data_IF_408312486078
#
_entry.id   IF_408312486078
#
_cell.length_a   1.000
_cell.length_b   1.000
_cell.length_c   1.000
_cell.angle_alpha   90.00
_cell.angle_beta   90.00
_cell.angle_gamma   90.00
#
_symmetry.space_group_name_H-M   'P 1'
#
loop_
_entity.id
_entity.type
_entity.pdbx_description
1 polymer ?
#
# COMPACT_ATOMS: atom_id res chain seq x y z
N UNK A 1 5.47 24.71 14.67
CA UNK A 1 4.91 24.53 15.70
C UNK A 1 4.15 23.17 15.74
N UNK A 2 5.08 22.27 16.58
CA UNK A 2 4.66 20.62 16.81
C UNK A 2 2.73 20.80 17.69
N UNK A 3 1.88 20.67 17.48
CA UNK A 3 0.94 20.33 18.29
C UNK A 3 0.67 19.04 17.95
N UNK A 4 1.24 18.50 18.95
CA UNK A 4 0.76 17.09 19.40
C UNK A 4 -0.50 17.10 20.53
N UNK A 5 -1.74 17.20 19.90
CA UNK A 5 -2.96 17.08 20.52
C UNK A 5 -2.78 15.57 20.76
N UNK A 6 -3.60 15.82 21.89
CA UNK A 6 -3.69 13.92 22.68
C UNK A 6 -5.28 14.06 22.67
N UNK A 7 -5.73 13.50 21.00
CA UNK A 7 -7.16 13.27 20.79
C UNK A 7 -7.73 11.97 21.96
N UNK A 8 -7.84 12.31 22.69
CA UNK A 8 -8.66 11.31 24.07
C UNK A 8 -10.35 11.98 23.89
N UNK A 9 -11.24 11.13 23.45
CA UNK A 9 -12.65 11.01 23.42
C UNK A 9 -13.07 12.22 23.37
N UNK A 10 -13.04 13.00 22.29
CA UNK A 10 -14.03 13.93 21.77
C UNK A 10 -15.67 13.03 20.98
N UNK A 11 -16.95 13.34 21.71
CA UNK A 11 -17.95 12.77 20.91
C UNK A 11 -17.71 13.39 19.20
N UNK A 12 -17.85 12.19 18.34
CA UNK A 12 -17.79 12.70 16.68
C UNK A 12 -19.25 13.10 16.83
N UNK A 13 -19.88 13.95 16.29
CA UNK A 13 -21.04 14.76 15.38
C UNK A 13 -21.16 13.78 14.16
N UNK A 14 -21.93 12.96 14.18
CA UNK A 14 -22.29 12.05 12.81
C UNK A 14 -23.00 13.31 11.89
N UNK A 15 -23.75 13.94 12.35
CA UNK A 15 -24.65 15.06 11.77
C UNK A 15 -23.65 16.10 11.30
N UNK A 16 -22.54 16.93 10.75
CA UNK A 16 -22.29 17.48 9.75
C UNK A 16 -21.82 16.65 8.90
N UNK A 17 -21.80 15.25 8.75
CA UNK A 17 -21.63 14.45 7.91
C UNK A 17 -22.61 14.11 7.07
N UNK A 18 -23.62 13.85 7.39
CA UNK A 18 -24.44 13.46 7.20
C UNK A 18 -25.56 14.43 5.18
N UNK A 19 -25.39 13.55 4.21
CA UNK A 19 -25.51 13.82 3.24
C UNK A 19 -24.89 14.28 2.24
N UNK A 20 -23.87 14.94 2.77
CA UNK A 20 -22.67 15.24 2.26
C UNK A 20 -21.94 14.13 1.29
N UNK A 21 -21.49 14.72 0.15
CA UNK A 21 -20.92 13.76 -1.18
C UNK A 21 -19.16 13.89 -1.16
N UNK A 22 -18.84 12.60 -1.08
CA UNK A 22 -17.18 12.74 -1.85
C UNK A 22 -16.72 11.98 -2.94
N UNK A 23 -15.76 12.75 -3.69
CA UNK A 23 -14.98 11.89 -4.13
C UNK A 23 -13.48 11.51 -3.88
N UNK A 24 -12.95 10.43 -4.52
CA UNK A 24 -11.47 9.72 -4.09
C UNK A 24 -10.87 9.40 -5.27
N UNK A 25 -9.70 10.31 -5.38
CA UNK A 25 -8.91 9.71 -6.48
C UNK A 25 -7.26 9.48 -5.96
N UNK A 26 -6.97 8.23 -5.99
CA UNK A 26 -5.98 6.95 -5.81
C UNK A 26 -4.83 7.12 -6.87
N UNK A 27 -3.48 7.72 -6.72
CA UNK A 27 -2.66 7.69 -7.49
C UNK A 27 -1.47 6.40 -6.86
N UNK A 28 -0.78 5.44 -7.49
CA UNK A 28 0.17 4.56 -7.15
C UNK A 28 -0.05 2.98 -7.12
N UNK A 29 0.03 2.65 -6.14
CA UNK A 29 0.07 1.15 -6.21
C UNK A 29 -1.52 0.29 -5.19
N UNK A 30 -1.42 -1.21 -5.43
CA UNK A 30 -2.49 -1.91 -4.71
C UNK A 30 -2.94 -1.44 -3.55
N UNK A 31 -1.93 -0.83 -2.76
CA UNK A 31 -2.02 -0.69 -1.17
C UNK A 31 -2.51 0.71 -1.14
N UNK A 32 -2.08 1.30 -1.73
CA UNK A 32 -2.67 2.88 -2.04
C UNK A 32 -4.58 2.73 -2.63
N UNK A 33 -4.58 1.89 -3.30
CA UNK A 33 -6.27 1.47 -3.19
C UNK A 33 -6.56 1.31 -2.31
N UNK A 34 -6.24 0.06 -2.30
CA UNK A 34 -6.94 -0.81 -0.12
C UNK A 34 -7.03 0.61 0.82
N UNK A 35 -5.95 1.34 0.64
CA UNK A 35 -5.94 2.39 1.79
C UNK A 35 -7.70 3.30 1.53
N UNK A 36 -7.52 4.15 0.43
CA UNK A 36 -8.59 5.26 -0.26
C UNK A 36 -10.26 4.30 -0.15
N UNK A 37 -10.48 2.98 -0.25
CA UNK A 37 -11.47 1.80 -0.11
C UNK A 37 -11.89 2.19 1.34
N UNK A 38 -11.02 1.80 2.05
CA UNK A 38 -10.94 1.91 3.89
C UNK A 38 -11.54 3.54 3.68
N UNK A 39 -11.14 4.72 3.41
CA UNK A 39 -11.47 6.14 3.86
C UNK A 39 -12.80 5.73 3.39
N UNK A 40 -13.02 5.42 2.37
CA UNK A 40 -14.58 5.10 1.95
C UNK A 40 -15.46 4.73 2.47
N UNK A 41 -15.24 3.78 3.02
CA UNK A 41 -15.98 3.48 4.24
C UNK A 41 -15.87 3.88 5.48
N UNK A 42 -14.93 4.69 5.92
CA UNK A 42 -15.22 5.53 6.78
C UNK A 42 -15.95 6.54 7.00
N UNK A 43 -16.08 7.58 6.03
CA UNK A 43 -16.60 8.64 5.80
C UNK A 43 -18.02 7.70 5.30
N UNK A 44 -18.93 6.51 4.68
CA UNK A 44 -20.00 5.97 4.45
C UNK A 44 -20.34 5.76 5.51
N UNK A 45 -19.93 5.42 6.63
CA UNK A 45 -20.42 4.91 7.80
C UNK A 45 -20.74 6.06 9.10
N UNK A 46 -20.30 7.43 8.37
CA UNK A 46 -20.60 8.97 8.73
C UNK A 46 -21.71 9.35 8.22
N UNK A 47 -22.12 8.74 7.07
CA UNK A 47 -23.52 9.10 6.18
C UNK A 47 -23.05 9.93 4.92
N UNK A 48 -21.44 9.58 4.72
CA UNK A 48 -21.19 10.54 3.11
C UNK A 48 -21.79 9.42 2.31
N UNK A 49 -22.11 10.19 1.36
CA UNK A 49 -22.17 9.32 0.17
C UNK A 49 -21.28 9.68 -0.94
N UNK A 50 -21.16 8.34 -2.01
CA UNK A 50 -19.74 8.68 -3.15
C UNK A 50 -20.66 9.24 -3.98
N UNK A 51 -20.12 10.60 -4.60
CA UNK A 51 -20.30 11.45 -5.77
C UNK A 51 -20.37 10.47 -6.79
N UNK A 52 -21.18 10.39 -7.66
CA UNK A 52 -21.18 10.76 -9.39
C UNK A 52 -19.87 11.46 -10.02
N UNK A 53 -19.76 10.36 -11.29
CA UNK A 53 -18.57 11.09 -12.19
C UNK A 53 -18.36 12.58 -12.35
N UNK A 54 -19.83 13.13 -12.64
CA UNK A 54 -19.85 14.36 -12.86
C UNK A 54 -20.62 15.40 -11.97
N UNK A 55 -20.97 15.07 -10.82
CA UNK A 55 -21.31 15.81 -9.62
C UNK A 55 -20.51 16.32 -8.85
N UNK A 56 -20.93 17.49 -8.69
CA UNK A 56 -19.67 18.02 -7.65
C UNK A 56 -19.59 17.42 -6.08
N UNK A 57 -18.63 17.41 -5.48
CA UNK A 57 -18.41 16.54 -4.04
C UNK A 57 -18.41 17.74 -2.67
N UNK A 58 -18.28 17.37 -1.95
CA UNK A 58 -18.22 18.35 -0.66
C UNK A 58 -17.17 18.12 0.16
N UNK A 59 -16.58 16.92 -0.14
CA UNK A 59 -15.05 16.14 0.72
C UNK A 59 -14.39 15.57 -0.72
N UNK A 60 -12.83 15.76 -0.94
CA UNK A 60 -12.45 15.50 -2.19
C UNK A 60 -11.00 14.76 -1.26
N UNK A 61 -10.78 13.26 -1.43
CA UNK A 61 -9.34 12.53 -0.46
C UNK A 61 -8.74 12.06 -1.90
N UNK A 62 -7.05 12.14 -1.80
CA UNK A 62 -6.37 12.19 -3.10
C UNK A 62 -5.18 11.68 -2.16
N UNK A 63 -5.47 10.32 -2.50
CA UNK A 63 -4.16 9.29 -2.11
C UNK A 63 -2.99 9.05 -3.06
N UNK A 64 -1.99 9.71 -2.39
CA UNK A 64 -0.93 10.21 -3.06
C UNK A 64 0.28 9.05 -3.47
N UNK A 65 1.25 8.83 -4.48
CA UNK A 65 2.35 8.19 -4.53
C UNK A 65 3.61 8.95 -5.06
N UNK A 66 4.73 8.72 -4.16
CA UNK A 66 5.92 9.18 -4.59
C UNK A 66 7.41 8.67 -4.99
N UNK A 67 6.89 7.52 -5.81
CA UNK A 67 8.12 6.41 -6.23
C UNK A 67 9.15 7.06 -7.15
N UNK A 68 8.81 7.77 -8.10
CA UNK A 68 9.39 9.01 -8.68
C UNK A 68 8.95 10.25 -8.86
N UNK A 69 9.50 11.71 -9.41
CA UNK A 69 9.62 12.48 -9.58
C UNK A 69 8.39 12.97 -10.53
N UNK A 70 8.14 12.02 -11.93
CA UNK A 70 6.88 11.99 -12.46
C UNK A 70 5.66 11.43 -11.41
N UNK A 71 5.93 10.99 -10.65
CA UNK A 71 4.62 10.52 -9.86
C UNK A 71 4.46 11.75 -8.73
N UNK A 72 5.45 12.58 -7.98
CA UNK A 72 5.45 13.63 -7.73
C UNK A 72 4.64 14.70 -8.38
N UNK A 73 5.46 14.66 -9.50
CA UNK A 73 4.15 15.82 -10.72
C UNK A 73 2.33 15.73 -11.00
N UNK A 74 2.67 14.18 -10.98
CA UNK A 74 1.01 13.64 -11.36
C UNK A 74 0.61 13.93 -10.59
N UNK A 75 1.21 13.85 -9.37
CA UNK A 75 0.39 14.25 -7.50
C UNK A 75 -0.03 15.75 -7.54
N UNK A 76 0.69 16.42 -8.01
CA UNK A 76 0.28 18.16 -7.67
C UNK A 76 -0.93 18.10 -9.13
N UNK A 77 -0.39 17.84 -9.86
CA UNK A 77 -1.71 17.63 -11.46
C UNK A 77 -3.25 17.12 -11.01
N UNK A 78 -2.94 16.22 -10.08
CA UNK A 78 -4.34 15.53 -9.50
C UNK A 78 -4.77 16.07 -8.55
N UNK A 79 -4.34 17.04 -7.74
CA UNK A 79 -4.73 17.82 -6.56
C UNK A 79 -5.28 19.18 -7.27
N UNK A 80 -4.51 19.77 -7.75
CA UNK A 80 -4.91 20.71 -8.81
C UNK A 80 -6.21 20.70 -9.81
N UNK A 81 -6.22 19.24 -10.18
CA UNK A 81 -7.29 18.89 -11.33
C UNK A 81 -8.98 19.06 -10.15
N UNK A 82 -8.64 18.23 -8.98
CA UNK A 82 -9.77 17.84 -8.03
C UNK A 82 -10.19 19.38 -7.43
N UNK A 83 -9.37 20.26 -7.14
CA UNK A 83 -9.84 21.60 -6.72
C UNK A 83 -10.20 22.25 -7.27
N UNK A 84 -9.51 22.33 -8.62
CA UNK A 84 -11.05 23.05 -9.45
C UNK A 84 -12.24 22.27 -9.99
N UNK A 85 -12.07 21.54 -9.96
CA UNK A 85 -13.42 20.31 -10.31
C UNK A 85 -14.81 20.72 -9.16
N UNK A 86 -14.16 20.99 -8.19
CA UNK A 86 -15.03 20.51 -7.09
C UNK A 86 -14.72 22.18 -6.13
N UNK A 87 -15.14 23.41 -6.65
CA UNK A 87 -14.89 24.14 -5.61
C UNK A 87 -15.84 24.70 -4.59
N UNK A 88 -15.47 24.81 -3.43
CA UNK A 88 -16.04 24.60 -2.19
C UNK A 88 -15.63 23.53 -1.63
N UNK A 89 -15.14 22.19 -2.49
CA UNK A 89 -15.09 21.16 -1.62
C UNK A 89 -13.72 21.11 -0.35
N UNK A 90 -14.00 20.34 0.44
CA UNK A 90 -12.84 19.98 1.59
C UNK A 90 -11.73 19.47 0.90
N UNK A 91 -10.87 19.39 0.77
CA UNK A 91 -9.71 18.93 0.23
C UNK A 91 -8.58 18.37 0.58
N UNK A 92 -8.80 16.77 1.08
CA UNK A 92 -7.69 16.26 1.56
C UNK A 92 -6.31 15.24 0.88
N UNK A 93 -5.48 15.85 1.49
CA UNK A 93 -4.30 14.77 0.95
C UNK A 93 -3.98 13.89 1.55
N UNK A 94 -3.73 12.93 1.07
CA UNK A 94 -2.58 12.01 1.87
C UNK A 94 -1.74 10.86 1.36
N UNK A 95 -0.96 9.89 1.71
CA UNK A 95 0.20 8.98 1.01
C UNK A 95 1.14 8.98 0.84
N UNK A 96 1.99 8.77 0.15
CA UNK A 96 3.43 8.77 -0.03
C UNK A 96 3.69 10.06 -0.07
N UNK A 97 3.17 11.14 -1.03
CA UNK A 97 4.09 12.17 -1.67
C UNK A 97 3.68 13.37 -0.23
N UNK A 98 2.22 13.27 0.43
CA UNK A 98 2.28 13.54 1.32
C UNK A 98 2.69 13.63 3.33
N UNK A 99 2.81 12.50 2.72
CA UNK A 99 4.36 11.99 4.41
C UNK A 99 5.56 12.80 3.66
N UNK A 100 5.90 12.70 2.56
CA UNK A 100 7.59 13.24 2.53
C UNK A 100 7.50 14.57 2.31
N UNK A 101 6.37 15.58 1.68
CA UNK A 101 5.98 16.66 1.53
C UNK A 101 4.79 17.73 2.05
N UNK A 102 4.82 17.17 3.18
CA UNK A 102 3.44 17.32 4.03
C UNK A 102 3.51 18.86 3.98
N UNK A 103 4.53 19.81 4.11
CA UNK A 103 4.80 21.25 4.61
C UNK A 103 4.22 21.60 2.62
N UNK A 104 4.76 21.13 1.75
CA UNK A 104 4.47 22.28 0.37
C UNK A 104 3.21 21.72 0.05
N UNK A 105 3.08 20.41 0.42
CA UNK A 105 1.63 19.62 -0.52
C UNK A 105 0.28 20.59 0.67
N UNK A 106 0.74 21.15 1.83
CA UNK A 106 -0.48 22.15 2.63
C UNK A 106 0.01 23.27 2.08
N UNK A 107 0.83 23.83 1.16
CA UNK A 107 0.88 24.86 0.58
C UNK A 107 -0.24 25.47 -0.59
N UNK A 108 -0.14 24.23 -1.47
CA UNK A 108 -1.06 24.14 -2.52
C UNK A 108 -2.43 24.95 -2.44
N UNK A 109 -2.02 26.12 -3.26
CA UNK A 109 -4.15 26.67 -3.01
C UNK A 109 -5.03 25.42 -2.95
N UNK A 110 -6.15 25.61 -2.03
CA UNK A 110 -7.27 24.60 -1.95
C UNK A 110 -6.92 23.73 -1.83
N UNK A 111 -5.85 22.96 -1.00
CA UNK A 111 -5.70 22.12 -0.12
C UNK A 111 -6.19 22.79 1.56
N UNK A 112 -7.13 21.97 2.42
CA UNK A 112 -7.51 22.02 3.90
C UNK A 112 -6.60 21.35 4.27
N UNK A 113 -6.30 19.68 4.43
CA UNK A 113 -5.65 19.00 5.30
C UNK A 113 -4.94 18.01 4.51
N UNK A 114 -3.67 17.82 4.81
CA UNK A 114 -2.89 16.91 4.89
C UNK A 114 -2.75 16.11 6.18
N UNK A 115 -2.41 14.63 5.49
CA UNK A 115 -2.82 13.64 6.38
C UNK A 115 -1.37 12.48 6.04
N UNK A 116 -0.49 12.50 6.80
CA UNK A 116 0.32 11.76 6.82
C UNK A 116 0.26 9.90 7.29
N UNK A 117 1.37 9.41 7.24
CA UNK A 117 1.17 7.85 7.15
C UNK A 117 1.02 7.16 8.40
N UNK A 118 1.00 8.57 9.63
CA UNK A 118 0.86 7.48 10.83
C UNK A 118 -0.54 7.81 11.22
N UNK A 119 -1.05 9.39 10.61
CA UNK A 119 -2.23 10.48 10.76
C UNK A 119 -3.67 9.53 10.01
N UNK A 120 -3.41 8.66 8.82
CA UNK A 120 -4.51 7.68 8.52
C UNK A 120 -5.63 7.57 9.45
N UNK A 121 -5.46 7.19 10.36
CA UNK A 121 -6.80 6.40 11.29
C UNK A 121 -7.69 7.69 11.79
N UNK A 122 -7.01 8.74 12.02
CA UNK A 122 -7.67 9.85 12.53
C UNK A 122 -8.41 10.95 11.56
N UNK A 123 -8.28 10.37 10.44
CA UNK A 123 -9.36 11.28 9.22
C UNK A 123 -10.63 11.83 9.89
N UNK A 124 -11.46 11.05 10.56
CA UNK A 124 -13.15 11.58 10.83
C UNK A 124 -12.91 12.21 11.95
N UNK A 125 -11.59 12.23 12.98
CA UNK A 125 -11.22 13.13 13.92
C UNK A 125 -11.39 14.42 13.50
N UNK A 126 -10.27 14.56 12.69
CA UNK A 126 -9.78 15.65 11.60
C UNK A 126 -10.43 16.56 11.13
N UNK A 127 -11.54 15.52 9.98
CA UNK A 127 -12.60 16.23 9.46
C UNK A 127 -13.84 16.82 10.55
N UNK A 128 -14.34 16.18 11.28
CA UNK A 128 -15.04 16.00 12.69
C UNK A 128 -14.69 18.08 13.37
N UNK A 129 -13.50 17.80 13.50
CA UNK A 129 -12.80 19.01 14.33
C UNK A 129 -13.05 20.27 13.31
N UNK A 130 -12.76 19.84 11.59
CA UNK A 130 -12.50 21.09 10.47
C UNK A 130 -13.81 21.57 10.51
N UNK A 131 -15.28 20.48 10.34
CA UNK A 131 -16.61 21.34 10.52
C UNK A 131 -17.30 21.59 11.44
N UNK A 132 -17.11 21.30 12.77
CA UNK A 132 -17.55 22.08 13.91
C UNK A 132 -17.19 23.47 14.09
N UNK A 133 -15.51 23.68 14.29
CA UNK A 133 -14.87 24.23 14.23
C UNK A 133 -14.34 25.21 13.18
N UNK A 134 -15.76 25.72 12.41
CA UNK A 134 -15.33 26.76 11.05
C UNK A 134 -13.83 28.02 11.62
N UNK A 135 -12.93 27.73 12.29
CA UNK A 135 -12.03 28.68 12.29
C UNK A 135 -11.22 28.89 11.30
N UNK A 136 -10.73 29.90 10.43
CA UNK A 136 -9.50 29.87 9.52
C UNK A 136 -8.26 29.36 9.92
N UNK A 137 -7.99 29.16 10.74
CA UNK A 137 -7.24 28.06 11.29
C UNK A 137 -6.84 27.15 11.57
N UNK A 138 -7.91 26.19 10.82
CA UNK A 138 -8.11 25.29 10.80
C UNK A 138 -7.78 24.48 9.16
N UNK A 139 -7.88 25.55 8.31
CA UNK A 139 -7.46 25.64 7.01
C UNK A 139 -6.27 25.75 6.64
N UNK A 140 -5.57 24.77 5.85
CA UNK A 140 -4.09 24.37 5.23
C UNK A 140 -3.18 23.43 6.64
N UNK A 141 -3.83 22.86 6.86
CA UNK A 141 -3.26 22.09 8.22
C UNK A 141 -2.68 20.59 7.58
N UNK A 142 -1.22 20.52 8.21
CA UNK A 142 -0.87 19.13 8.10
C UNK A 142 -0.65 18.37 8.90
N UNK A 143 -0.86 17.30 9.18
CA UNK A 143 -0.68 16.63 10.83
C UNK A 143 0.32 15.20 10.48
N UNK A 144 1.48 15.05 10.17
CA UNK A 144 2.88 14.18 9.92
C UNK A 144 3.43 13.98 10.98
N UNK A 145 4.06 13.23 11.51
CA UNK A 145 5.51 12.55 11.82
C UNK A 145 6.59 12.19 11.38
N UNK A 146 7.87 12.27 12.24
CA UNK A 146 9.21 12.18 11.78
C UNK A 146 8.67 10.49 11.17
N UNK A 147 9.37 9.65 9.93
CA UNK A 147 9.31 8.67 9.23
C UNK A 147 9.88 7.59 10.58
N UNK A 148 10.35 7.85 11.70
CA UNK A 148 10.93 7.15 12.26
C UNK A 148 10.02 6.69 13.92
N UNK A 149 8.89 7.75 13.86
CA UNK A 149 7.88 7.85 14.57
C UNK A 149 6.52 7.56 13.97
N UNK A 150 6.81 6.83 12.72
CA UNK A 150 5.22 6.43 12.45
C UNK A 150 5.09 4.96 12.73
N UNK A 151 4.19 4.54 13.71
CA UNK A 151 4.19 2.91 14.28
C UNK A 151 3.17 2.62 14.08
N UNK A 152 1.73 3.29 13.66
CA UNK A 152 0.54 2.86 13.70
C UNK A 152 0.20 2.47 12.58
N UNK A 153 -0.17 0.77 12.50
CA UNK A 153 -0.96 0.26 11.09
C UNK A 153 -1.93 0.55 11.12
N UNK A 154 -2.90 0.96 9.98
CA UNK A 154 -4.16 1.47 9.94
C UNK A 154 -4.14 -0.16 8.89
N UNK A 155 -5.45 -0.82 9.47
CA UNK A 155 -6.19 -2.06 8.43
C UNK A 155 -6.75 -1.11 7.15
N UNK A 156 -6.52 -2.42 6.40
CA UNK A 156 -7.35 -1.45 5.17
C UNK A 156 -7.45 -2.79 4.09
N UNK A 157 -9.14 -3.46 3.92
CA UNK A 157 -9.35 -3.91 2.68
C UNK A 157 -10.11 -3.55 2.05
N UNK A 158 -9.92 -3.49 0.30
CA UNK A 158 -10.85 -2.88 -0.33
C UNK A 158 -11.96 -3.62 -0.58
N UNK A 159 -13.20 -2.68 -0.53
CA UNK A 159 -14.76 -3.01 -1.28
C UNK A 159 -14.90 -2.45 -2.37
N UNK A 160 -16.57 -2.97 -2.61
CA UNK A 160 -17.05 -2.64 -3.85
C UNK A 160 -16.68 -3.38 -5.60
N UNK A 161 -16.82 -2.63 -6.89
CA UNK A 161 -16.89 -2.68 -7.81
C UNK A 161 -15.79 -3.88 -8.22
N UNK A 162 -14.74 -3.90 -7.95
CA UNK A 162 -14.09 -5.14 -8.10
C UNK A 162 -14.06 -6.61 -7.90
N UNK A 163 -13.68 -7.50 -8.47
CA UNK A 163 -13.75 -9.21 -8.57
C UNK A 163 -12.17 -9.14 -7.85
N UNK A 164 -11.74 -8.89 -7.27
CA UNK A 164 -10.56 -9.13 -6.21
C UNK A 164 -10.88 -7.75 -4.88
N UNK A 165 -10.64 -8.40 -3.90
CA UNK A 165 -10.43 -7.50 -2.68
C UNK A 165 -8.86 -7.55 -2.24
N UNK A 166 -8.23 -6.35 -2.15
CA UNK A 166 -7.04 -5.96 -1.92
C UNK A 166 -6.78 -5.67 0.01
N UNK A 167 -6.35 -7.14 0.86
CA UNK A 167 -6.04 -7.20 1.97
C UNK A 167 -4.79 -6.44 1.95
N UNK A 168 -4.67 -5.73 3.06
CA UNK A 168 -3.32 -4.77 3.58
C UNK A 168 -2.78 -6.01 4.40
N UNK A 169 -2.16 -6.74 4.49
CA UNK A 169 -1.42 -7.34 5.58
C UNK A 169 -0.09 -7.01 6.14
N UNK A 170 0.42 -5.63 5.52
CA UNK A 170 2.32 -5.51 6.25
C UNK A 170 2.11 -4.12 5.93
N UNK A 171 2.99 -3.08 6.19
CA UNK A 171 3.64 -1.72 5.72
C UNK A 171 4.88 -1.12 6.08
N UNK A 172 5.25 -0.41 5.62
CA UNK A 172 6.71 0.11 5.69
C UNK A 172 7.95 -1.05 5.35
N UNK A 173 9.24 -0.50 5.47
CA UNK A 173 10.30 -1.71 4.93
C UNK A 173 11.60 -1.51 5.59
N UNK A 174 11.99 -2.67 6.18
CA UNK A 174 13.81 -2.27 6.36
C UNK A 174 14.50 -2.60 5.77
N UNK A 175 14.28 -2.77 4.61
CA UNK A 175 15.40 -2.40 3.41
C UNK A 175 16.26 -1.57 3.19
N UNK A 176 15.73 -0.24 2.78
CA UNK A 176 16.10 0.48 2.29
C UNK A 176 17.27 0.62 1.08
N UNK A 177 16.87 -0.14 0.13
CA UNK A 177 17.12 0.10 -0.86
C UNK A 177 17.45 1.19 -1.86
N UNK A 178 18.79 1.66 -2.42
CA UNK A 178 19.42 2.97 -2.80
C UNK A 178 18.40 3.81 -3.74
N UNK A 179 16.89 3.20 -4.33
CA UNK A 179 16.53 3.82 -5.25
C UNK A 179 15.31 4.12 -4.49
N UNK A 180 14.93 4.03 -3.25
CA UNK A 180 13.72 3.72 -2.80
C UNK A 180 13.40 4.03 -1.97
N UNK A 181 12.19 4.93 -1.55
CA UNK A 181 11.76 6.33 -0.95
C UNK A 181 10.77 5.38 -0.40
N UNK A 182 10.49 4.25 0.06
CA UNK A 182 9.28 3.71 0.78
C UNK A 182 9.48 3.63 1.97
N UNK A 183 10.68 3.26 2.69
CA UNK A 183 10.83 3.70 4.02
C UNK A 183 11.07 5.21 5.07
N UNK A 184 11.42 6.09 4.11
CA UNK A 184 11.03 7.43 3.96
C UNK A 184 9.26 7.74 4.28
N UNK A 185 8.73 7.33 3.50
CA UNK A 185 7.62 7.65 3.07
C UNK A 185 6.25 6.80 4.38
N UNK A 186 6.86 5.59 4.40
CA UNK A 186 6.22 4.85 5.17
C UNK A 186 6.82 4.42 6.29
N UNK A 187 7.74 4.63 6.78
CA UNK A 187 8.30 3.80 8.05
C UNK A 187 8.83 2.90 8.29
N UNK A 188 9.10 2.02 9.08
CA UNK A 188 9.39 0.85 9.69
C UNK A 188 8.52 -0.23 8.91
N UNK A 189 9.02 -1.91 9.06
CA UNK A 189 7.87 -2.71 8.70
C UNK A 189 7.26 -2.95 10.06
N UNK A 190 6.08 -2.92 9.57
CA UNK A 190 5.03 -3.69 10.81
C UNK A 190 3.01 -4.21 10.46
N UNK A 191 3.21 -4.61 10.78
CA UNK A 191 1.90 -5.85 10.66
C UNK A 191 0.82 -5.80 11.85
N UNK A 192 -0.34 -6.27 11.41
CA UNK A 192 -1.60 -6.44 12.63
C UNK A 192 -1.58 -7.81 13.16
N UNK A 193 -2.30 -8.57 13.63
CA UNK A 193 -2.14 -10.05 13.91
C UNK A 193 -3.05 -10.57 13.15
N UNK A 194 -2.82 -11.82 13.25
CA UNK A 194 -3.05 -12.68 12.03
C UNK A 194 -4.48 -12.95 12.57
N UNK A 195 -5.26 -12.70 13.69
CA UNK A 195 -6.52 -13.14 13.88
C UNK A 195 -7.35 -11.60 13.56
N UNK A 196 -6.18 -10.37 13.22
CA UNK A 196 -7.05 -9.47 12.84
C UNK A 196 -7.49 -9.24 11.29
N UNK A 197 -6.37 -10.28 10.49
CA UNK A 197 -6.69 -10.18 9.18
C UNK A 197 -7.23 -11.36 8.45
N UNK A 198 -7.57 -12.47 9.05
CA UNK A 198 -8.40 -13.44 9.27
C UNK A 198 -10.26 -12.82 9.46
N UNK A 199 -10.42 -12.31 10.78
CA UNK A 199 -11.47 -11.26 10.50
C UNK A 199 -11.95 -10.20 9.12
N UNK A 200 -11.03 -9.58 8.96
CA UNK A 200 -11.36 -8.37 7.45
C UNK A 200 -11.18 -10.05 6.32
N UNK A 201 -10.84 -10.86 6.13
CA UNK A 201 -11.05 -11.82 5.36
C UNK A 201 -12.44 -12.47 5.31
N UNK A 202 -12.94 -12.90 6.21
CA UNK A 202 -13.95 -12.93 6.66
C UNK A 202 -15.29 -12.37 6.62
N UNK A 203 -15.28 -10.98 6.63
CA UNK A 203 -15.83 -9.90 6.11
C UNK A 203 -16.39 -9.95 5.04
N UNK A 204 -14.53 -9.94 4.05
CA UNK A 204 -14.97 -9.85 2.28
C UNK A 204 -15.59 -10.92 2.21
N UNK A 205 -15.71 -12.42 2.85
CA UNK A 205 -16.46 -13.66 2.24
C UNK A 205 -17.83 -13.34 2.44
N UNK A 206 -18.41 -12.28 3.79
CA UNK A 206 -19.31 -12.21 3.66
C UNK A 206 -20.22 -11.01 3.10
N UNK A 207 -19.22 -10.43 2.41
CA UNK A 207 -19.69 -9.01 1.71
C UNK A 207 -19.46 -9.87 -0.21
N UNK A 208 -19.85 -11.28 -0.23
CA UNK A 208 -19.72 -12.25 -1.36
C UNK A 208 -17.95 -12.00 -2.32
N UNK A 209 -17.18 -11.58 -1.77
CA UNK A 209 -15.74 -11.91 -2.34
C UNK A 209 -15.03 -13.12 -2.36
N UNK A 210 -14.88 -13.18 -3.35
CA UNK A 210 -13.99 -14.44 -3.77
C UNK A 210 -12.65 -15.00 -4.13
N UNK A 211 -12.04 -13.71 -4.21
CA UNK A 211 -10.57 -13.81 -4.24
C UNK A 211 -10.00 -12.62 -3.58
N UNK A 212 -9.00 -12.93 -2.87
CA UNK A 212 -8.13 -11.66 -2.13
C UNK A 212 -7.02 -11.70 -2.48
N UNK A 213 -6.16 -10.67 -2.65
CA UNK A 213 -4.59 -10.03 -2.62
C UNK A 213 -4.34 -9.62 -1.60
N UNK A 214 -3.35 -10.32 -1.44
CA UNK A 214 -2.27 -10.27 0.23
C UNK A 214 -1.70 -9.10 -0.31
N UNK A 215 -1.77 -8.09 0.34
CA UNK A 215 -1.24 -6.27 -0.10
C UNK A 215 -0.33 -5.94 0.82
N UNK A 216 1.34 -5.00 0.58
CA UNK A 216 1.69 -4.36 0.99
C UNK A 216 3.21 -4.07 0.75
N UNK A 217 4.30 -3.50 1.45
CA UNK A 217 5.08 -3.31 0.75
C UNK A 217 6.54 -4.20 0.24
N UNK A 218 6.69 -4.73 1.78
CA UNK A 218 7.46 -6.02 1.41
C UNK A 218 6.76 -7.17 2.44
N UNK A 219 5.92 -7.75 1.65
CA UNK A 219 4.71 -8.39 2.92
C UNK A 219 5.50 -9.84 3.35
N UNK A 220 6.51 -10.08 2.96
CA UNK A 220 7.74 -11.36 3.83
C UNK A 220 8.27 -11.02 4.88
N UNK A 221 8.26 -9.86 5.36
CA UNK A 221 8.93 -8.93 6.54
C UNK A 221 7.41 -9.30 7.59
N UNK A 222 6.27 -9.78 7.12
CA UNK A 222 5.16 -9.92 8.12
C UNK A 222 5.62 -10.76 9.53
N UNK A 223 4.92 -10.05 10.59
CA UNK A 223 5.80 -10.66 11.92
C UNK A 223 6.29 -10.01 13.04
N UNK A 224 7.55 -9.12 11.86
CA UNK A 224 8.23 -8.00 12.63
C UNK A 224 7.81 -7.85 13.41
N UNK A 225 6.12 -6.89 13.94
CA UNK A 225 5.72 -6.41 15.55
C UNK A 225 4.80 -7.60 15.84
N UNK A 226 4.89 -8.33 15.70
CA UNK A 226 3.82 -9.70 16.30
C UNK A 226 3.93 -10.90 16.59
N UNK A 227 5.09 -11.13 16.04
CA UNK A 227 6.09 -12.39 16.23
C UNK A 227 5.86 -13.60 15.29
N UNK A 228 4.93 -13.53 14.99
CA UNK A 228 4.21 -14.44 13.84
C UNK A 228 4.83 -14.56 12.66
N UNK A 229 4.69 -15.56 11.65
CA UNK A 229 5.01 -15.92 10.47
C UNK A 229 4.28 -15.13 9.22
N UNK A 230 4.71 -15.28 7.88
CA UNK A 230 3.81 -15.17 7.09
C UNK A 230 3.10 -16.45 6.53
N UNK A 231 4.19 -17.61 6.95
CA UNK A 231 3.57 -18.92 6.80
C UNK A 231 2.24 -18.93 7.39
N UNK A 232 2.30 -18.66 8.72
CA UNK A 232 1.07 -18.72 9.84
C UNK A 232 0.03 -18.42 8.92
N UNK A 233 0.39 -16.95 8.57
CA UNK A 233 -0.69 -16.09 7.92
C UNK A 233 -1.66 -16.84 6.85
N UNK A 234 -0.48 -17.36 6.04
CA UNK A 234 -1.03 -18.20 4.91
C UNK A 234 -2.27 -18.76 4.94
N UNK A 235 -1.71 -20.11 6.28
CA UNK A 235 -2.38 -21.13 6.58
C UNK A 235 -3.91 -20.90 7.35
N UNK A 236 -3.67 -19.76 7.96
CA UNK A 236 -4.63 -19.37 8.95
C UNK A 236 -5.85 -19.16 7.77
N UNK A 237 -5.33 -17.85 6.86
CA UNK A 237 -6.25 -17.49 5.42
C UNK A 237 -6.75 -18.78 4.88
N UNK A 238 -6.24 -19.89 4.74
CA UNK A 238 -6.51 -20.90 3.70
C UNK A 238 -7.76 -21.42 4.39
N UNK A 239 -8.03 -21.54 5.16
CA UNK A 239 -8.88 -21.99 6.48
C UNK A 239 -10.59 -21.12 6.11
N UNK A 240 -10.07 -19.99 6.23
CA UNK A 240 -11.32 -18.74 5.77
C UNK A 240 -12.60 -19.20 4.63
N UNK A 241 -13.56 -19.75 5.33
CA UNK A 241 -14.80 -20.01 4.34
C UNK A 241 -15.27 -19.09 3.58
N UNK A 242 -15.61 -19.20 2.48
CA UNK A 242 -16.62 -18.49 1.48
C UNK A 242 -15.12 -17.76 0.39
N UNK A 243 -13.74 -17.70 0.58
CA UNK A 243 -12.70 -17.12 -0.09
C UNK A 243 -12.47 -18.74 -1.32
N UNK A 244 -12.30 -18.04 -2.01
CA UNK A 244 -12.07 -19.46 -3.47
C UNK A 244 -10.36 -19.19 -3.85
N UNK A 245 -9.94 -18.07 -3.50
CA UNK A 245 -8.55 -17.99 -4.26
C UNK A 245 -7.84 -16.66 -3.76
N UNK A 246 -6.75 -16.78 -2.97
CA UNK A 246 -5.55 -16.39 -2.50
C UNK A 246 -4.47 -15.75 -3.54
N UNK A 247 -4.19 -14.51 -3.55
CA UNK A 247 -2.80 -14.01 -4.63
C UNK A 247 -2.09 -13.53 -3.78
N UNK A 248 -0.54 -14.16 -3.44
CA UNK A 248 0.34 -13.65 -2.74
C UNK A 248 0.97 -12.34 -4.04
N UNK A 249 1.21 -10.93 -3.58
CA UNK A 249 2.14 -9.90 -4.12
C UNK A 249 3.25 -10.27 -4.10
N UNK A 250 4.06 -9.31 -4.31
CA UNK A 250 5.50 -9.00 -4.31
C UNK A 250 6.19 -9.92 -3.26
N UNK A 251 6.93 -10.37 -3.16
CA UNK A 251 7.46 -11.53 -2.42
C UNK A 251 9.25 -10.88 -2.32
N UNK A 252 10.38 -10.46 -1.45
CA UNK A 252 11.76 -10.31 -1.53
C UNK A 252 11.90 -12.09 -1.81
N UNK A 253 12.98 -12.08 -2.57
CA UNK A 253 12.93 -13.84 -2.66
C UNK A 253 14.07 -14.38 -1.38
N UNK A 254 14.40 -13.22 -0.51
CA UNK A 254 15.46 -13.83 0.35
C UNK A 254 14.13 -13.81 1.62
N UNK A 255 13.43 -13.65 1.58
CA UNK A 255 12.35 -13.76 2.39
C UNK A 255 11.08 -15.25 1.48
N UNK A 256 11.54 -15.68 0.72
CA UNK A 256 10.45 -16.89 0.28
C UNK A 256 11.33 -17.98 0.76
N UNK A 257 10.65 -18.46 1.60
CA UNK A 257 11.32 -19.77 2.41
C UNK A 257 10.63 -21.40 1.72
N UNK A 258 11.22 -22.53 1.70
CA UNK A 258 10.75 -23.41 1.01
C UNK A 258 9.74 -23.81 1.59
N UNK A 259 9.52 -24.33 3.06
CA UNK A 259 8.08 -24.02 3.53
C UNK A 259 6.74 -23.40 3.15
N UNK A 260 7.32 -22.61 2.95
CA UNK A 260 5.91 -21.54 1.79
C UNK A 260 5.84 -21.59 0.65
N UNK A 261 6.60 -22.20 -0.12
CA UNK A 261 6.10 -22.92 -1.18
C UNK A 261 6.10 -24.18 -1.71
N UNK A 262 6.11 -24.98 -0.60
CA UNK A 262 5.81 -26.88 0.05
C UNK A 262 4.35 -26.08 0.07
N UNK A 263 3.83 -25.23 1.06
CA UNK A 263 2.42 -25.02 1.63
C UNK A 263 1.71 -24.97 0.12
N UNK A 264 2.40 -23.97 -0.57
CA UNK A 264 1.45 -23.00 -1.54
C UNK A 264 1.17 -23.98 -2.80
N UNK A 265 1.97 -25.04 -2.98
CA UNK A 265 1.69 -25.87 -3.82
C UNK A 265 0.52 -26.87 -3.45
N UNK A 266 0.46 -27.35 -2.29
CA UNK A 266 -0.58 -27.94 -1.72
C UNK A 266 -2.25 -27.77 -1.92
N UNK A 267 -2.09 -26.28 -1.36
CA UNK A 267 -3.15 -25.11 -0.80
C UNK A 267 -4.14 -25.79 -2.36
N UNK A 268 -5.51 -25.12 -2.08
CA UNK A 268 -6.28 -25.40 -3.17
C UNK A 268 -6.97 -23.90 -3.27
N UNK A 269 -6.55 -23.04 -2.20
CA UNK A 269 -7.39 -21.70 -2.59
C UNK A 269 -5.84 -20.78 -2.78
N UNK A 270 -4.73 -20.75 -2.12
CA UNK A 270 -3.50 -19.75 -2.61
C UNK A 270 -2.82 -20.43 -3.74
N UNK A 271 -2.97 -19.39 -5.12
CA UNK A 271 -2.66 -19.88 -6.63
C UNK A 271 -1.64 -19.32 -6.44
N UNK A 272 -1.05 -20.64 -7.53
CA UNK A 272 0.53 -21.01 -7.88
C UNK A 272 0.86 -19.54 -8.83
N UNK A 273 1.01 -18.60 -8.55
CA UNK A 273 1.37 -17.19 -8.65
C UNK A 273 2.29 -16.03 -7.66
N UNK A 274 3.53 -16.41 -8.46
CA UNK A 274 4.28 -15.66 -7.49
C UNK A 274 5.10 -14.25 -8.21
N UNK A 275 5.34 -13.05 -7.73
CA UNK A 275 5.60 -11.77 -8.02
C UNK A 275 7.09 -11.88 -7.20
N UNK A 276 8.25 -11.68 -7.91
CA UNK A 276 9.29 -12.07 -7.08
C UNK A 276 10.34 -10.95 -7.57
N UNK A 277 10.49 -9.93 -7.01
CA UNK A 277 11.46 -8.58 -7.82
C UNK A 277 12.69 -8.96 -7.63
N UNK A 278 13.52 -9.05 -8.68
CA UNK A 278 15.02 -9.28 -8.87
C UNK A 278 15.70 -8.40 -9.11
N UNK A 279 15.14 -6.78 -9.81
CA UNK A 279 16.04 -5.51 -9.76
C UNK A 279 16.87 -5.82 -10.90
N UNK A 280 17.53 -6.90 -10.86
CA UNK A 280 18.98 -6.54 -11.94
C UNK A 280 19.36 -7.95 -11.47
N UNK A 281 19.90 -8.73 -12.94
CA UNK A 281 20.22 -9.96 -12.63
C UNK A 281 21.91 -10.17 -13.32
N UNK A 282 22.63 -8.56 -12.30
CA UNK A 282 24.20 -8.67 -11.74
C UNK A 282 24.31 -7.99 -10.58
N UNK A 283 25.32 -9.86 -9.95
CA UNK A 283 25.38 -9.57 -8.49
C UNK A 283 25.84 -7.96 -8.03
N UNK A 284 26.96 -7.34 -8.95
CA UNK A 284 27.81 -5.65 -8.76
C UNK A 284 26.67 -5.10 -8.27
N UNK A 285 25.36 -4.83 -9.50
CA UNK A 285 24.09 -4.07 -9.43
C UNK A 285 23.23 -4.13 -7.77
N UNK A 286 22.96 -5.54 -8.01
CA UNK A 286 22.67 -5.36 -6.57
C UNK A 286 23.44 -5.09 -5.09
N UNK A 287 24.36 -5.37 -5.49
CA UNK A 287 25.28 -4.76 -4.19
C UNK A 287 24.69 -3.10 -4.06
N UNK A 288 25.20 -2.38 -5.41
CA UNK A 288 24.84 -1.25 -5.76
C UNK A 288 23.27 -0.44 -4.50
N UNK A 289 22.20 -1.84 -5.52
CA UNK A 289 21.09 -1.19 -5.04
C UNK A 289 20.76 -1.35 -3.50
N UNK A 290 21.87 -1.94 -2.54
CA UNK A 290 21.96 -2.84 -1.06
C UNK A 290 20.95 -4.07 -0.89
N UNK A 291 20.43 -4.71 -1.72
CA UNK A 291 19.81 -6.03 -2.05
C UNK A 291 20.27 -7.16 -1.37
N UNK A 292 19.38 -7.66 -0.45
CA UNK A 292 19.98 -8.92 0.57
C UNK A 292 19.84 -9.98 0.12
N UNK A 293 20.32 -10.33 -1.71
CA UNK A 293 20.29 -11.73 -2.25
C UNK A 293 21.22 -11.32 -3.28
N UNK A 294 21.24 -12.41 -3.93
CA UNK A 294 22.00 -12.34 -4.82
C UNK A 294 21.87 -13.44 -6.53
N UNK A 295 22.15 -13.38 -7.55
CA UNK A 295 21.38 -13.77 -8.98
C UNK A 295 20.96 -15.60 -8.40
N UNK A 296 22.11 -15.97 -7.72
CA UNK A 296 22.49 -17.63 -7.17
C UNK A 296 21.26 -17.71 -6.24
N UNK A 297 20.69 -17.02 -5.23
CA UNK A 297 19.85 -16.95 -4.68
C UNK A 297 18.32 -17.41 -5.16
N UNK A 298 18.16 -15.79 -6.43
CA UNK A 298 17.33 -15.88 -7.04
C UNK A 298 16.58 -16.86 -7.86
N UNK A 299 17.52 -17.45 -8.68
CA UNK A 299 17.41 -18.65 -9.66
C UNK A 299 17.24 -19.78 -8.76
N UNK A 300 17.93 -20.32 -7.58
CA UNK A 300 17.29 -21.34 -6.37
C UNK A 300 16.00 -21.40 -6.37
N UNK A 301 15.74 -20.08 -5.62
CA UNK A 301 13.60 -19.69 -5.83
C UNK A 301 13.16 -20.10 -6.37
N UNK A 302 13.17 -19.56 -7.94
CA UNK A 302 12.67 -19.54 -9.41
C UNK A 302 12.62 -21.20 -9.75
N UNK A 303 13.84 -21.79 -9.61
CA UNK A 303 13.90 -23.00 -10.22
C UNK A 303 13.08 -23.98 -8.98
N UNK A 304 13.22 -24.05 -7.57
CA UNK A 304 12.23 -24.66 -6.87
C UNK A 304 10.62 -24.48 -6.60
N UNK A 305 10.49 -23.06 -7.17
CA UNK A 305 8.63 -22.72 -7.44
C UNK A 305 8.34 -23.51 -8.73
N UNK A 306 9.27 -24.25 -9.54
CA UNK A 306 8.92 -24.51 -10.59
C UNK A 306 9.40 -26.09 -10.61
N UNK A 307 9.76 -26.44 -9.51
CA UNK A 307 10.17 -28.07 -9.55
C UNK A 307 8.51 -28.41 -8.96
N UNK A 308 8.09 -27.97 -7.83
CA UNK A 308 7.04 -28.01 -7.10
C UNK A 308 6.02 -27.83 -8.04
N UNK A 309 5.55 -26.70 -8.33
CA UNK A 309 4.66 -26.13 -9.19
C UNK A 309 5.01 -25.96 -10.98
N UNK A 310 4.99 -26.97 -12.12
CA UNK A 310 5.40 -26.40 -13.39
C UNK A 310 4.88 -25.42 -14.05
N UNK A 311 3.66 -25.21 -13.65
CA UNK A 311 2.73 -24.43 -14.41
C UNK A 311 1.96 -23.22 -13.29
N UNK A 312 3.45 -22.67 -12.36
CA UNK A 312 3.56 -21.41 -11.79
C UNK A 312 3.60 -20.25 -12.23
N UNK A 313 2.71 -18.98 -12.50
CA UNK A 313 3.27 -18.08 -12.94
C UNK A 313 4.36 -17.44 -12.46
N UNK A 314 5.43 -16.82 -12.96
CA UNK A 314 6.36 -16.15 -12.10
C UNK A 314 6.79 -14.84 -12.55
N UNK A 315 6.16 -13.53 -12.23
CA UNK A 315 6.78 -12.26 -12.78
C UNK A 315 7.67 -11.77 -11.88
N UNK A 316 8.33 -11.00 -12.69
CA UNK A 316 9.79 -10.40 -12.58
C UNK A 316 10.00 -9.10 -12.69
N UNK A 317 10.37 -8.23 -11.91
CA UNK A 317 10.84 -6.92 -12.31
C UNK A 317 12.33 -6.31 -12.33
N UNK A 318 12.79 -5.81 -13.39
CA UNK A 318 13.98 -5.59 -13.86
C UNK A 318 14.14 -4.18 -13.39
N UNK A 319 14.99 -3.27 -13.24
CA UNK A 319 15.68 -1.98 -13.60
C UNK A 319 16.76 -1.90 -14.31
N UNK A 320 16.69 -0.98 -15.49
CA UNK A 320 17.78 -1.02 -16.29
C UNK A 320 18.37 0.82 -16.32
N UNK A 321 19.37 1.08 -16.14
CA UNK A 321 20.24 1.99 -16.61
C UNK A 321 19.88 2.77 -14.59
N UNK A 322 20.09 1.96 -13.88
CA UNK A 322 20.64 1.98 -12.47
C UNK A 322 21.40 2.50 -12.06
N UNK A 323 21.92 3.47 -11.17
CA UNK A 323 23.02 3.87 -10.87
C UNK A 323 24.54 3.42 -11.00
N UNK A 324 25.35 3.56 -11.57
CA UNK A 324 26.17 2.73 -11.41
C UNK A 324 26.62 1.15 -12.36
N UNK A 325 25.15 1.00 -12.99
CA UNK A 325 25.13 -0.21 -13.81
C UNK A 325 25.86 0.42 -15.15
N UNK A 326 26.61 -0.36 -15.67
CA UNK A 326 27.91 0.08 -17.09
C UNK A 326 26.96 -1.57 -17.61
N UNK A 327 27.46 -1.26 -19.22
CA UNK A 327 27.44 -1.87 -20.34
C UNK A 327 26.58 -3.18 -19.91
N UNK A 328 28.28 -3.97 -19.45
CA UNK A 328 28.51 -5.67 -18.50
C UNK A 328 27.82 -5.93 -18.12
N UNK A 329 27.25 -5.27 -16.83
CA UNK A 329 26.27 -5.75 -16.07
C UNK A 329 25.27 -6.00 -16.60
N UNK A 330 24.49 -4.95 -17.57
CA UNK A 330 23.05 -4.83 -18.32
C UNK A 330 23.36 -6.53 -19.01
N UNK A 331 24.50 -7.07 -19.99
CA UNK A 331 24.72 -8.02 -20.89
C UNK A 331 24.74 -9.33 -19.78
N UNK A 332 25.51 -8.93 -18.60
CA UNK A 332 24.96 -9.86 -17.88
C UNK A 332 23.84 -10.49 -16.92
N UNK A 333 22.99 -9.46 -17.03
CA UNK A 333 21.53 -9.14 -16.53
C UNK A 333 20.39 -10.21 -17.50
N UNK A 334 20.82 -9.73 -18.68
CA UNK A 334 19.74 -10.27 -19.83
C UNK A 334 20.59 -11.62 -20.37
N UNK A 335 21.34 -12.18 -19.91
CA UNK A 335 21.48 -13.50 -19.83
C UNK A 335 21.52 -14.64 -19.21
N UNK A 336 21.82 -13.84 -18.24
CA UNK A 336 20.92 -14.36 -16.65
C UNK A 336 19.00 -14.93 -16.80
N UNK A 337 18.63 -14.10 -17.50
CA UNK A 337 17.27 -14.31 -17.28
C UNK A 337 16.83 -14.87 -18.49
N UNK A 338 17.58 -14.85 -19.52
CA UNK A 338 17.01 -15.64 -20.47
C UNK A 338 17.46 -17.33 -20.09
N UNK A 339 18.05 -17.68 -19.34
CA UNK A 339 18.77 -18.65 -18.72
C UNK A 339 17.56 -19.06 -17.49
N UNK A 340 16.07 -18.32 -16.91
CA UNK A 340 15.38 -18.55 -15.98
C UNK A 340 13.75 -19.17 -16.85
N UNK A 341 13.13 -20.20 -15.87
CA UNK A 341 11.91 -20.28 -16.54
C UNK A 341 11.07 -19.30 -16.03
N UNK A 342 11.09 -17.96 -16.16
CA UNK A 342 10.23 -16.98 -15.88
C UNK A 342 8.99 -16.76 -16.78
N UNK A 343 7.86 -16.35 -16.45
CA UNK A 343 6.93 -15.79 -16.99
C UNK A 343 6.15 -15.00 -17.64
N UNK A 344 6.63 -13.95 -16.92
CA UNK A 344 6.64 -12.45 -17.19
C UNK A 344 7.96 -11.56 -16.52
N UNK A 345 8.11 -10.73 -17.79
CA UNK A 345 9.53 -9.88 -17.08
C UNK A 345 8.65 -8.54 -17.35
#
# INVERSE_FOLDING_TARGET
>A
FHITHNYSNKMIDSSAFQGKKAKYYTLGCKLNFSETSTFGKMLSDMGVLTAEKDEQADICLINTCSVTEVADHKCRQAIHKMVHENPGAFIIVTGCYAQLESEKVSQIQGVDLVLGSNEKANLIQYLNDAFLHKDDDALHQYHSVKTKDIKSFQPSCSRGNRTRYFLKVQDGCNYFCTYCTIPYARGFSRNPTIASLVRQAEEAAAEGGKEIVLTGVNIGNFGETTHESFLDLVKALDEVDGIQRYRISSLEPDLIDDALIDYCSRSQKFMPHFHIPLQSGSDEVLKLMHRRYDTKLFAEKVMRIKQQMPEAFIGVDVMVGSRGERPEYFEACYDFLNGLPVTQL
#
